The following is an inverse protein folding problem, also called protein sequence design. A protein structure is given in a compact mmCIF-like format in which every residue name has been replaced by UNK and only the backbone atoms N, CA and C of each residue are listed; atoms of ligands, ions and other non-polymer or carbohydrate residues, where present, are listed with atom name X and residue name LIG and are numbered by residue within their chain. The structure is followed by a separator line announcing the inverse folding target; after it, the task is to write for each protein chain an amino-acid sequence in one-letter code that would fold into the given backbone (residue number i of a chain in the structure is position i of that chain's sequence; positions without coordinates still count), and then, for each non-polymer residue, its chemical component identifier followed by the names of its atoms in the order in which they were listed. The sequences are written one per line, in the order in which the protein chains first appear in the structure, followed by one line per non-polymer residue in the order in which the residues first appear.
data_IF_173958003361
#
_entry.id   IF_173958003361
#
_cell.length_a   1.000
_cell.length_b   1.000
_cell.length_c   1.000
_cell.angle_alpha   90.00
_cell.angle_beta   90.00
_cell.angle_gamma   90.00
#
_symmetry.space_group_name_H-M   'P 1'
#
loop_
_entity.id
_entity.type
_entity.pdbx_description
1 polymer ?
#
# COMPACT_ATOMS: atom_id res chain seq x y z
N UNK A 1 -1.07 16.82 5.41
CA UNK A 1 -2.04 16.29 4.91
C UNK A 1 -1.01 15.23 4.65
N UNK A 2 -1.81 14.11 5.48
CA UNK A 2 -0.53 12.77 5.74
C UNK A 2 -0.28 11.89 4.23
N UNK A 3 1.23 11.81 4.25
CA UNK A 3 1.39 10.87 3.16
C UNK A 3 2.90 10.55 3.85
N UNK A 4 3.76 9.42 3.66
CA UNK A 4 4.56 9.17 4.09
C UNK A 4 5.56 8.05 3.00
N UNK A 5 6.84 8.81 3.21
CA UNK A 5 7.78 8.59 1.95
C UNK A 5 8.21 7.11 2.78
N UNK A 6 8.48 6.12 1.75
CA UNK A 6 9.37 4.54 2.08
C UNK A 6 10.38 4.54 1.02
N UNK A 7 11.61 3.80 1.21
CA UNK A 7 12.33 3.59 0.35
C UNK A 7 12.17 2.30 0.49
N UNK A 8 12.00 1.34 -0.81
CA UNK A 8 12.08 -0.03 -0.90
C UNK A 8 12.85 -0.69 -1.91
N UNK A 9 13.41 -1.80 -1.93
CA UNK A 9 14.13 -2.81 -3.21
C UNK A 9 13.69 -4.15 -2.86
N UNK A 10 13.64 -5.01 -3.26
CA UNK A 10 13.63 -6.51 -3.88
C UNK A 10 15.13 -7.00 -3.96
N UNK A 11 15.58 -8.28 -3.00
CA UNK A 11 16.72 -8.36 -3.28
C UNK A 11 16.30 -10.18 -3.97
N UNK A 12 15.97 -10.71 -5.06
CA UNK A 12 15.74 -12.31 -5.65
C UNK A 12 16.78 -12.87 -5.29
N UNK A 13 17.79 -13.04 -4.63
CA UNK A 13 18.95 -13.63 -4.24
C UNK A 13 18.69 -14.33 -2.71
N UNK A 14 17.66 -13.52 -2.13
CA UNK A 14 17.55 -13.95 -0.73
C UNK A 14 15.82 -14.79 -0.53
N UNK A 15 15.77 -16.20 -0.17
CA UNK A 15 14.22 -16.78 -0.47
C UNK A 15 14.13 -17.58 -1.76
N UNK A 16 12.73 -17.45 -1.40
CA UNK A 16 12.61 -18.72 -2.75
C UNK A 16 11.66 -17.86 -3.75
N UNK A 17 11.18 -16.57 -3.19
CA UNK A 17 10.48 -15.45 -4.05
C UNK A 17 10.73 -13.94 -3.94
N UNK A 18 11.92 -13.86 -3.86
CA UNK A 18 13.18 -12.77 -3.12
C UNK A 18 12.21 -11.85 -1.73
N UNK A 19 13.72 -11.37 -1.14
CA UNK A 19 12.96 -10.68 0.34
C UNK A 19 12.86 -8.76 -0.04
N UNK A 20 11.91 -8.59 0.50
CA UNK A 20 11.40 -7.14 0.36
C UNK A 20 11.71 -6.13 1.57
N UNK A 21 12.89 -5.23 1.36
CA UNK A 21 13.21 -4.69 2.33
C UNK A 21 12.60 -3.15 2.19
N UNK A 22 11.97 -2.51 3.08
CA UNK A 22 11.87 -0.91 3.53
C UNK A 22 11.91 -0.15 4.54
N UNK A 23 12.24 1.31 4.35
CA UNK A 23 12.63 2.00 5.09
C UNK A 23 12.09 3.22 5.07
N UNK A 24 11.97 4.43 5.81
CA UNK A 24 11.17 5.73 5.93
C UNK A 24 12.21 6.49 5.69
N UNK A 25 13.78 6.57 5.53
CA UNK A 25 14.86 7.29 5.20
C UNK A 25 15.99 6.20 3.82
N UNK A 26 16.24 7.39 3.03
CA UNK A 26 17.36 6.81 2.53
C UNK A 26 18.54 6.16 2.73
N UNK A 27 19.37 6.67 3.69
CA UNK A 27 20.27 6.19 4.94
C UNK A 27 20.12 4.48 5.21
N UNK A 28 18.85 4.58 5.97
CA UNK A 28 18.13 3.82 6.46
C UNK A 28 18.12 2.51 5.35
N UNK A 29 17.94 2.66 3.96
CA UNK A 29 17.65 1.30 2.88
C UNK A 29 19.11 1.04 2.45
N UNK A 30 19.98 1.89 2.45
CA UNK A 30 20.90 1.92 1.60
C UNK A 30 22.05 0.72 3.04
N UNK A 31 21.61 1.61 4.17
CA UNK A 31 22.32 0.24 5.21
C UNK A 31 22.00 -1.12 5.04
N UNK A 32 20.75 -0.97 5.17
CA UNK A 32 20.12 -2.72 4.57
C UNK A 32 20.41 -3.04 3.62
N UNK A 33 20.55 -2.41 2.51
CA UNK A 33 20.93 -2.51 1.32
C UNK A 33 22.60 -3.42 0.93
N UNK A 34 23.38 -2.90 1.61
CA UNK A 34 24.87 -2.91 1.98
C UNK A 34 25.39 -4.28 2.67
N UNK A 35 24.32 -3.96 4.04
CA UNK A 35 24.20 -5.59 4.46
C UNK A 35 24.05 -6.47 3.91
N UNK A 36 22.86 -6.42 2.76
CA UNK A 36 22.44 -7.95 2.08
C UNK A 36 23.24 -7.48 0.71
N UNK A 37 24.41 -6.82 0.44
CA UNK A 37 24.81 -6.86 -0.79
C UNK A 37 24.38 -6.33 -1.92
N UNK A 38 23.07 -5.87 -1.67
CA UNK A 38 22.32 -5.27 -2.98
C UNK A 38 23.09 -3.76 -3.70
N UNK A 39 23.27 -4.25 -4.64
CA UNK A 39 24.00 -2.42 -5.23
C UNK A 39 22.73 -1.92 -6.14
N UNK A 40 21.82 -2.61 -6.52
CA UNK A 40 20.23 -2.25 -7.18
C UNK A 40 19.96 -0.79 -6.93
N UNK A 41 18.50 0.03 -7.79
CA UNK A 41 18.42 1.29 -7.55
C UNK A 41 17.54 0.85 -6.56
N UNK A 42 16.45 2.06 -5.63
CA UNK A 42 15.38 1.65 -4.74
C UNK A 42 14.60 2.63 -5.63
N UNK A 43 13.69 1.97 -5.23
CA UNK A 43 12.07 2.59 -5.48
C UNK A 43 11.25 3.72 -4.44
N UNK A 44 10.86 4.40 -4.42
CA UNK A 44 10.24 5.70 -3.58
C UNK A 44 9.20 5.52 -3.72
N UNK A 45 8.43 4.66 -2.89
CA UNK A 45 6.75 4.17 -2.48
C UNK A 45 6.48 5.52 -1.40
N UNK A 46 5.33 6.47 -2.05
CA UNK A 46 4.57 7.48 -1.76
C UNK A 46 3.18 6.58 -0.90
N UNK A 47 3.17 6.25 0.58
CA UNK A 47 1.84 6.03 1.07
C UNK A 47 0.99 6.96 1.12
N UNK A 48 0.35 7.33 0.94
CA UNK A 48 -1.07 8.25 0.96
C UNK A 48 -1.95 7.89 1.86
N UNK A 49 -2.01 8.44 3.02
CA UNK A 49 -3.33 8.63 4.19
C UNK A 49 -4.03 9.74 3.39
N UNK A 50 -5.13 9.32 3.15
CA UNK A 50 -6.31 9.82 2.54
C UNK A 50 -7.14 10.56 3.98
N UNK A 51 -7.90 11.27 4.02
CA UNK A 51 -8.01 11.90 4.92
C UNK A 51 -9.72 11.07 5.01
N UNK A 52 -9.62 10.59 6.45
CA UNK A 52 -11.04 9.53 6.79
C UNK A 52 -12.62 10.49 5.64
N UNK A 53 -13.17 10.19 4.91
CA UNK A 53 -13.84 10.10 4.24
C UNK A 53 -15.19 11.22 5.40
N UNK A 54 -15.85 12.21 4.75
CA UNK A 54 -16.53 12.53 5.87
C UNK A 54 -17.56 12.05 5.85
N UNK A 55 -18.46 11.90 7.47
CA UNK A 55 -19.89 11.33 7.60
C UNK A 55 -20.74 10.86 7.23
N UNK A 56 -21.07 11.95 6.23
CA UNK A 56 -21.58 12.15 4.89
C UNK A 56 -21.89 11.22 3.78
N UNK A 57 -20.59 11.03 3.14
CA UNK A 57 -19.91 10.67 2.19
C UNK A 57 -19.80 9.03 3.25
N UNK A 58 -19.89 8.82 3.79
CA UNK A 58 -20.28 6.95 4.60
C UNK A 58 -21.34 6.72 4.70
N UNK A 59 -22.21 7.84 4.70
CA UNK A 59 -23.96 7.73 5.19
C UNK A 59 -24.35 7.20 3.84
N UNK A 60 -24.20 8.31 2.79
CA UNK A 60 -24.32 8.14 1.56
C UNK A 60 -23.74 6.66 0.34
N UNK A 61 -22.62 6.34 0.66
CA UNK A 61 -22.26 5.07 0.47
C UNK A 61 -22.59 3.49 1.02
N UNK A 62 -23.01 3.72 2.02
CA UNK A 62 -23.81 2.82 3.38
C UNK A 62 -25.23 2.39 2.69
N UNK A 63 -26.12 3.79 2.17
CA UNK A 63 -27.22 3.67 1.48
C UNK A 63 -27.27 3.19 0.30
N UNK A 64 -26.32 3.43 -0.71
CA UNK A 64 -26.22 3.26 -2.21
C UNK A 64 -25.80 1.62 -2.54
N UNK A 65 -25.15 1.10 -1.11
CA UNK A 65 -25.04 -0.33 -0.91
C UNK A 65 -26.18 -1.02 -0.54
N UNK A 66 -26.66 -0.65 0.75
CA UNK A 66 -27.78 -1.13 0.66
C UNK A 66 -29.18 -1.45 -0.31
N UNK A 67 -29.44 -0.43 -1.05
CA UNK A 67 -30.36 -0.53 -2.32
C UNK A 67 -29.69 -1.64 -3.52
N UNK A 68 -28.33 -1.51 -3.31
CA UNK A 68 -27.47 -2.42 -4.68
C UNK A 68 -27.98 -3.81 -4.19
N UNK A 69 -28.30 -4.57 -2.88
CA UNK A 69 -28.33 -5.77 -2.13
C UNK A 69 -29.71 -6.01 -2.49
N UNK A 70 -30.66 -5.61 -3.08
CA UNK A 70 -31.82 -5.59 -3.30
C UNK A 70 -32.26 -6.13 -4.81
N UNK A 71 -31.64 -6.66 -5.56
CA UNK A 71 -31.61 -7.41 -6.68
C UNK A 71 -32.20 -8.64 -6.47
N UNK A 72 -33.31 -8.77 -6.67
CA UNK A 72 -34.35 -9.73 -6.15
C UNK A 72 -34.22 -10.65 -7.08
N UNK A 73 -33.29 -12.19 -6.33
CA UNK A 73 -33.40 -13.21 -7.57
C UNK A 73 -34.47 -13.82 -8.18
N UNK A 74 -35.86 -13.57 -8.14
CA UNK A 74 -37.01 -14.41 -8.04
C UNK A 74 -37.33 -13.60 -9.52
N UNK A 75 -36.93 -13.50 -10.45
CA UNK A 75 -37.48 -13.35 -11.71
C UNK A 75 -36.74 -14.66 -13.11
N UNK A 76 -37.73 -15.39 -12.54
CA UNK A 76 -37.50 -16.70 -13.43
C UNK A 76 -39.35 -16.87 -14.26
#
# INVERSE_FOLDING_TARGET
MGHEDIFAFVDPRDGEYGVSYSARSEQAIQALAEKAGYTGSFTRVVRAFPPRPSARLLEERARLELCSSTDDPDLW
#
